data_IF_715566422059
#
_entry.id   IF_715566422059
#
_cell.length_a   1.000
_cell.length_b   1.000
_cell.length_c   1.000
_cell.angle_alpha   90.00
_cell.angle_beta   90.00
_cell.angle_gamma   90.00
#
_symmetry.space_group_name_H-M   'P 1'
#
loop_
_entity.id
_entity.type
_entity.pdbx_description
1 polymer ?
#
# COMPACT_ATOMS: atom_id res chain seq x y z
N UNK A 1 18.98 6.51 -2.91
CA UNK A 1 19.07 5.11 -3.73
C UNK A 1 17.23 4.26 -3.00
N UNK A 2 16.79 3.80 -3.54
CA UNK A 2 16.06 2.71 -2.75
C UNK A 2 16.70 1.89 -1.70
N UNK A 3 16.16 1.33 -0.89
CA UNK A 3 17.01 0.10 -0.41
C UNK A 3 16.89 -0.94 -0.53
N UNK A 4 16.90 -2.41 0.05
CA UNK A 4 16.71 -3.31 -0.19
C UNK A 4 15.33 -4.02 -0.63
N UNK A 5 15.43 -4.65 -1.94
CA UNK A 5 14.02 -5.49 -2.62
C UNK A 5 13.79 -6.47 -1.47
N UNK A 6 12.07 -6.07 -1.55
CA UNK A 6 11.80 -7.02 0.01
C UNK A 6 10.65 -8.06 -1.16
N UNK A 7 9.57 -7.65 -2.08
CA UNK A 7 8.39 -8.13 -2.47
C UNK A 7 8.06 -7.13 -3.64
N UNK A 8 7.52 -8.05 -4.29
CA UNK A 8 6.64 -7.01 -5.37
C UNK A 8 5.50 -8.24 -5.98
N UNK A 9 4.41 -8.11 -7.00
CA UNK A 9 3.58 -8.87 -7.53
C UNK A 9 3.39 -8.09 -8.89
N UNK A 10 3.68 -8.92 -10.03
CA UNK A 10 3.65 -8.58 -11.03
C UNK A 10 2.59 -8.91 -11.72
N UNK A 11 1.42 -9.17 -11.36
CA UNK A 11 -0.02 -10.01 -11.59
C UNK A 11 -1.03 -8.38 -12.36
N UNK A 12 -1.15 -8.27 -13.05
CA UNK A 12 -1.38 -7.26 -13.97
C UNK A 12 -2.65 -7.62 -14.07
N UNK A 13 -3.01 -8.47 -13.91
CA UNK A 13 -5.04 -9.04 -14.15
C UNK A 13 -5.56 -8.27 -12.82
N UNK A 14 -5.16 -7.97 -11.81
CA UNK A 14 -5.69 -7.49 -10.66
C UNK A 14 -5.54 -5.44 -11.03
N UNK A 15 -5.92 -5.15 -9.83
CA UNK A 15 -6.35 -3.68 -10.06
C UNK A 15 -4.66 -2.64 -9.95
N UNK A 16 -3.32 -3.26 -9.22
CA UNK A 16 -2.41 -2.84 -9.48
C UNK A 16 -1.42 -3.36 -9.28
N UNK A 17 -0.04 -3.35 -10.00
CA UNK A 17 1.15 -4.19 -9.47
C UNK A 17 1.96 -3.23 -8.14
N UNK A 18 3.00 -4.19 -7.37
CA UNK A 18 3.67 -3.07 -6.47
C UNK A 18 5.24 -3.54 -6.72
N UNK A 19 5.75 -2.95 -5.79
CA UNK A 19 7.08 -3.36 -5.53
C UNK A 19 7.60 -3.14 -4.42
N UNK A 20 8.14 -3.76 -3.40
CA UNK A 20 8.40 -3.18 -1.83
C UNK A 20 9.95 -3.07 -1.73
N UNK A 21 10.88 -2.09 -1.22
CA UNK A 21 11.65 -1.43 -0.79
C UNK A 21 11.76 -1.30 0.63
N UNK A 22 13.07 -1.96 1.50
CA UNK A 22 13.41 -1.87 2.84
C UNK A 22 14.25 -0.87 2.82
N UNK A 23 14.47 0.43 3.73
CA UNK A 23 15.48 1.27 4.29
C UNK A 23 16.57 0.71 5.76
N UNK A 24 17.44 1.26 5.36
CA UNK A 24 18.26 0.52 6.85
C UNK A 24 18.24 1.78 7.70
N UNK A 25 17.46 1.19 8.87
CA UNK A 25 17.01 2.02 10.19
C UNK A 25 15.35 1.78 10.09
N UNK A 26 15.02 1.06 8.94
CA UNK A 26 13.56 0.95 9.09
C UNK A 26 12.61 1.25 7.76
N UNK A 27 11.42 1.02 8.15
CA UNK A 27 10.63 1.50 6.91
C UNK A 27 11.16 1.05 5.57
N UNK A 28 9.52 1.31 5.07
CA UNK A 28 9.35 0.64 3.61
C UNK A 28 8.82 1.43 2.79
N UNK A 29 9.39 1.73 1.31
CA UNK A 29 8.85 2.49 0.43
C UNK A 29 7.88 1.17 -0.70
N UNK A 30 6.63 1.67 -1.23
CA UNK A 30 6.45 0.92 -2.19
C UNK A 30 5.79 1.96 -3.27
N UNK A 31 6.44 1.13 -4.36
CA UNK A 31 5.84 1.66 -6.05
C UNK A 31 5.14 0.86 -6.59
N UNK A 32 3.78 1.66 -6.90
CA UNK A 32 2.83 1.34 -7.36
C UNK A 32 2.66 1.59 -8.64
N UNK A 33 2.40 0.29 -9.46
CA UNK A 33 2.11 0.56 -10.95
C UNK A 33 0.38 0.38 -11.21
N UNK A 34 -0.17 0.65 -12.26
CA UNK A 34 -1.87 0.43 -12.82
C UNK A 34 -1.87 -0.85 -13.24
N UNK A 35 -2.95 -1.27 -12.78
CA UNK A 35 -3.29 -3.14 -13.55
C UNK A 35 -4.11 -2.84 -15.00
N UNK A 36 -4.60 -3.93 -15.16
CA UNK A 36 -5.54 -3.88 -16.55
C UNK A 36 -6.87 -3.15 -16.42
N UNK A 37 -7.01 -2.95 -15.20
CA UNK A 37 -8.57 -2.60 -14.71
C UNK A 37 -8.65 -1.06 -14.90
N UNK A 38 -8.89 -0.37 -16.09
CA UNK A 38 -9.21 1.09 -15.86
C UNK A 38 -10.32 1.55 -15.02
N UNK A 39 -10.78 1.10 -14.07
CA UNK A 39 -11.18 1.20 -13.47
C UNK A 39 -10.56 1.03 -11.25
N UNK A 40 -9.18 0.44 -11.71
CA UNK A 40 -8.44 0.35 -10.40
C UNK A 40 -8.95 1.70 -9.62
N UNK A 41 -7.89 1.91 -8.86
CA UNK A 41 -7.67 2.95 -7.63
C UNK A 41 -6.11 3.47 -8.25
N UNK A 42 -5.48 3.27 -8.57
CA UNK A 42 -3.92 3.27 -8.92
C UNK A 42 -4.03 4.22 -10.51
N UNK A 43 -4.68 3.95 -11.53
CA UNK A 43 -5.50 4.02 -12.48
C UNK A 43 -6.24 6.01 -12.50
N UNK A 44 -7.38 5.70 -11.39
CA UNK A 44 -7.87 6.85 -10.78
C UNK A 44 -7.02 8.15 -10.06
N UNK A 45 -5.95 7.61 -9.70
CA UNK A 45 -4.93 8.29 -8.87
C UNK A 45 -4.54 9.37 -9.87
N UNK A 46 -3.53 8.41 -10.82
CA UNK A 46 -2.49 8.90 -11.72
C UNK A 46 -3.91 9.45 -12.65
N UNK A 47 -4.98 9.81 -13.47
CA UNK A 47 -5.73 9.95 -14.14
C UNK A 47 -6.00 11.80 -13.14
N UNK A 48 -6.25 11.61 -12.12
CA UNK A 48 -6.31 12.66 -11.45
C UNK A 48 -5.19 13.32 -11.10
N UNK A 49 -4.39 12.69 -10.52
CA UNK A 49 -2.79 13.33 -9.57
C UNK A 49 -1.67 13.33 -10.47
N UNK A 50 -1.75 12.87 -11.60
CA UNK A 50 -0.45 12.66 -12.42
C UNK A 50 0.66 11.87 -11.10
N UNK A 51 1.76 11.51 -11.08
CA UNK A 51 2.73 10.67 -10.54
C UNK A 51 2.42 11.46 -8.89
N UNK A 52 2.67 10.31 -7.80
CA UNK A 52 3.15 10.99 -6.69
C UNK A 52 3.20 9.95 -5.35
N UNK A 53 2.78 11.03 -4.65
CA UNK A 53 2.45 9.28 -3.20
C UNK A 53 1.41 9.72 -3.15
N UNK A 54 0.73 8.34 -3.46
CA UNK A 54 -0.59 7.91 -3.37
C UNK A 54 -1.17 7.82 -1.23
N UNK A 55 -0.30 7.32 -0.52
CA UNK A 55 -0.76 7.12 0.77
C UNK A 55 0.79 6.70 1.56
N UNK A 56 0.25 7.19 3.11
CA UNK A 56 1.46 6.56 4.46
C UNK A 56 0.78 5.53 5.01
N UNK A 57 1.17 4.66 5.14
CA UNK A 57 0.49 3.58 6.23
C UNK A 57 1.86 3.45 7.06
N UNK A 58 0.70 3.61 8.18
CA UNK A 58 1.43 3.47 9.61
C UNK A 58 0.79 1.84 10.66
N UNK A 59 1.61 0.78 10.58
CA UNK A 59 1.49 -0.45 11.65
C UNK A 59 1.12 -0.24 12.79
N UNK A 60 0.24 -0.88 13.71
CA UNK A 60 -0.37 -0.29 14.15
C UNK A 60 -0.91 -1.78 15.32
N UNK A 61 -0.79 -2.09 16.72
CA UNK A 61 -0.96 -3.14 17.05
C UNK A 61 -2.36 -3.89 17.16
N UNK A 62 -3.01 -2.66 17.32
CA UNK A 62 -4.50 -2.86 17.87
C UNK A 62 -4.89 -2.02 16.82
N UNK A 63 -5.63 -2.32 15.14
CA UNK A 63 -6.44 -1.52 14.61
C UNK A 63 -7.86 -1.07 14.62
N UNK A 64 -8.72 -2.48 15.27
CA UNK A 64 -9.96 -1.64 15.83
C UNK A 64 -9.97 -0.59 16.97
N UNK A 65 -9.04 -0.69 17.98
CA UNK A 65 -8.83 0.23 19.08
C UNK A 65 -8.47 1.71 18.14
N UNK A 66 -7.68 1.47 17.40
CA UNK A 66 -6.95 2.37 16.85
C UNK A 66 -8.11 2.93 15.73
N UNK A 67 -8.85 2.47 15.09
CA UNK A 67 -10.48 2.92 14.52
C UNK A 67 -10.87 3.74 15.31
N UNK A 68 -11.10 2.95 16.24
CA UNK A 68 -11.96 3.52 17.17
C UNK A 68 -11.64 4.66 17.75
N UNK A 69 -10.71 4.81 17.99
CA UNK A 69 -10.00 6.43 18.78
C UNK A 69 -9.92 7.65 17.71
N UNK A 70 -9.68 7.15 16.65
CA UNK A 70 -9.66 7.41 15.39
C UNK A 70 -10.92 8.35 15.14
N UNK A 71 -11.97 7.60 15.33
CA UNK A 71 -13.00 8.11 14.97
C UNK A 71 -14.23 9.18 16.25
N UNK A 72 -13.32 9.05 17.12
CA UNK A 72 -13.71 9.74 18.71
C UNK A 72 -12.95 10.87 18.60
N UNK A 73 -11.98 10.81 17.47
CA UNK A 73 -11.08 12.40 17.84
C UNK A 73 -11.61 12.98 16.47
N UNK A 74 -12.64 12.50 15.81
CA UNK A 74 -13.21 13.19 14.70
C UNK A 74 -12.90 12.95 13.40
N UNK A 75 -12.05 11.96 12.79
CA UNK A 75 -11.49 11.39 11.65
C UNK A 75 -12.72 10.56 10.91
N UNK A 76 -12.35 10.59 9.70
CA UNK A 76 -13.14 9.88 8.71
C UNK A 76 -12.18 8.80 8.15
N UNK A 77 -13.02 7.43 9.17
CA UNK A 77 -12.30 6.40 8.61
C UNK A 77 -13.17 5.38 7.87
N UNK A 78 -12.95 5.08 6.46
CA UNK A 78 -13.65 4.62 5.68
C UNK A 78 -12.28 2.92 5.73
N UNK A 79 -13.25 2.39 4.21
CA UNK A 79 -12.32 0.98 3.21
C UNK A 79 -11.70 0.12 4.60
N UNK A 80 -12.43 -0.44 5.97
CA UNK A 80 -11.90 -1.21 7.05
C UNK A 80 -11.83 -2.74 6.57
N UNK A 81 -10.71 -3.09 6.45
CA UNK A 81 -11.11 -4.78 6.46
C UNK A 81 -9.91 -5.90 7.16
N UNK A 82 -10.87 -6.27 7.95
CA UNK A 82 -9.81 -7.33 8.72
C UNK A 82 -10.30 -8.92 8.59
N UNK A 83 -10.93 -9.06 7.20
CA UNK A 83 -10.88 -10.28 6.82
C UNK A 83 -9.90 -11.43 6.68
N UNK A 84 -8.34 -10.76 6.84
CA UNK A 84 -7.12 -11.70 6.81
C UNK A 84 -6.24 -10.69 8.11
N UNK A 85 -5.87 -11.92 8.81
CA UNK A 85 -5.21 -11.52 9.97
C UNK A 85 -3.81 -11.40 9.26
N UNK A 86 -3.40 -11.38 8.40
CA UNK A 86 -1.95 -10.92 7.98
C UNK A 86 -1.73 -9.68 7.55
N UNK A 87 -2.92 -9.03 7.09
CA UNK A 87 -2.98 -7.69 6.90
C UNK A 87 -4.62 -7.25 6.93
N UNK A 88 -4.53 -6.69 7.91
CA UNK A 88 -6.20 -6.15 8.32
C UNK A 88 -5.74 -4.42 8.13
N UNK A 89 -6.76 -3.65 7.79
CA UNK A 89 -6.76 -2.66 7.18
C UNK A 89 -7.73 -0.89 7.64
N UNK A 90 -7.39 0.19 7.47
CA UNK A 90 -8.19 1.15 7.34
C UNK A 90 -7.55 2.36 6.90
N UNK A 91 -8.53 3.26 6.10
CA UNK A 91 -8.20 4.51 5.64
C UNK A 91 -8.83 5.67 6.17
N UNK A 92 -7.45 6.51 6.48
CA UNK A 92 -8.36 7.65 6.89
C UNK A 92 -8.30 8.72 5.74
N UNK A 93 -9.76 9.34 5.40
CA UNK A 93 -10.02 10.63 4.26
C UNK A 93 -8.85 11.44 4.87
N UNK A 94 -8.38 12.28 3.62
CA UNK A 94 -7.38 13.34 3.47
C UNK A 94 -8.02 14.39 3.91
N UNK A 95 -7.49 15.48 5.08
CA UNK A 95 -8.09 16.42 5.20
C UNK A 95 -9.44 17.46 4.09
N UNK A 96 -9.60 18.84 4.61
CA UNK A 96 -10.21 19.80 3.75
C UNK A 96 -9.27 20.68 3.74
N UNK A 97 -8.06 20.56 4.20
CA UNK A 97 -6.74 21.15 4.13
C UNK A 97 -6.26 20.77 2.62
N UNK A 98 -6.52 19.67 1.91
CA UNK A 98 -6.55 19.99 0.17
C UNK A 98 -5.37 18.88 0.27
N UNK A 99 -4.92 18.04 1.24
CA UNK A 99 -3.56 17.14 1.60
C UNK A 99 -4.08 15.94 0.63
N UNK A 100 -3.32 15.44 -0.45
CA UNK A 100 -3.57 14.58 -1.34
C UNK A 100 -3.60 12.99 -0.92
N UNK A 101 -2.11 12.70 0.26
CA UNK A 101 -1.89 11.87 0.57
C UNK A 101 -2.97 11.22 1.65
N UNK A 102 -3.45 9.99 1.35
CA UNK A 102 -4.01 8.91 2.07
C UNK A 102 -3.16 8.48 3.28
N UNK A 103 -4.13 8.13 4.18
CA UNK A 103 -3.01 7.67 5.13
C UNK A 103 -3.86 6.64 5.83
N UNK A 104 -3.18 5.16 5.58
CA UNK A 104 -3.34 3.95 5.77
C UNK A 104 -3.24 3.62 7.33
N UNK A 105 -3.91 3.11 8.19
CA UNK A 105 -3.52 2.16 9.17
C UNK A 105 -3.38 0.69 8.81
N UNK A 106 -3.02 -0.18 9.40
CA UNK A 106 -2.83 -1.22 9.23
C UNK A 106 -2.18 -2.46 10.24
N UNK A 107 -2.60 -3.63 10.81
CA UNK A 107 -1.99 -4.37 11.59
C UNK A 107 -1.90 -5.84 10.61
N UNK A 108 -0.85 -6.04 11.31
CA UNK A 108 -0.56 -7.96 10.48
C UNK A 108 -0.30 -9.09 12.24
N UNK A 109 -0.62 -9.32 12.01
CA UNK A 109 0.08 -10.88 12.69
C UNK A 109 1.12 -11.52 12.44
N UNK A 110 2.22 -11.05 11.39
CA UNK A 110 2.99 -11.18 10.82
C UNK A 110 4.07 -10.76 11.05
N UNK A 111 5.70 -10.90 11.14
CA UNK A 111 6.80 -10.48 11.10
C UNK A 111 7.07 -9.95 9.65
N UNK A 112 8.02 -8.86 9.76
CA UNK A 112 8.21 -8.43 8.65
C UNK A 112 9.03 -9.60 7.63
N UNK A 113 9.84 -10.46 8.53
CA UNK A 113 10.64 -11.75 7.42
C UNK A 113 9.32 -12.50 7.11
N UNK A 114 8.43 -12.83 7.73
CA UNK A 114 7.32 -13.60 7.20
C UNK A 114 6.87 -12.98 6.27
N UNK A 115 5.99 -11.59 6.39
CA UNK A 115 5.46 -11.29 5.22
C UNK A 115 6.36 -10.97 3.87
N UNK A 116 8.00 -11.23 4.42
CA UNK A 116 8.87 -10.77 2.94
C UNK A 116 8.67 -12.35 2.45
N UNK A 117 8.45 -13.35 3.26
CA UNK A 117 8.34 -14.93 2.49
C UNK A 117 7.30 -15.39 1.63
N UNK A 118 5.97 -14.85 2.23
CA UNK A 118 4.67 -15.02 1.90
C UNK A 118 4.66 -14.26 0.93
N UNK A 119 5.14 -13.64 0.77
CA UNK A 119 5.14 -12.13 -0.88
C UNK A 119 6.06 -12.33 -1.74
N UNK A 120 7.04 -13.50 -1.44
CA UNK A 120 8.56 -13.63 -2.84
C UNK A 120 7.67 -14.19 -3.64
N UNK A 121 6.79 -13.61 -4.43
CA UNK A 121 5.55 -14.39 -5.96
C UNK A 121 6.81 -14.15 -6.84
N UNK A 122 7.30 -13.03 -6.84
CA UNK A 122 7.45 -12.43 -7.74
C UNK A 122 9.33 -11.83 -7.67
N UNK A 123 9.94 -12.49 -8.76
CA UNK A 123 11.52 -11.99 -8.13
C UNK A 123 11.51 -10.48 -8.89
N UNK A 124 12.23 -9.48 -8.74
CA UNK A 124 12.52 -8.16 -9.01
C UNK A 124 12.70 -7.33 -10.70
N UNK A 125 13.34 -8.64 -10.86
CA UNK A 125 13.83 -8.65 -12.60
C UNK A 125 11.99 -8.84 -13.02
N UNK A 126 11.23 -9.82 -12.63
CA UNK A 126 10.10 -9.87 -13.61
C UNK A 126 9.24 -8.33 -13.25
N UNK A 127 9.10 -7.98 -12.14
CA UNK A 127 8.43 -6.97 -11.69
C UNK A 127 8.95 -5.60 -12.85
N UNK A 128 10.09 -5.46 -13.13
CA UNK A 128 10.70 -4.27 -13.47
C UNK A 128 10.58 -4.74 -15.54
N UNK A 129 10.22 -6.11 -15.69
CA UNK A 129 10.01 -6.53 -16.89
C UNK A 129 8.32 -6.19 -17.15
N UNK A 130 7.69 -6.32 -16.45
CA UNK A 130 5.99 -5.71 -16.57
C UNK A 130 5.99 -4.89 -16.38
N UNK A 131 6.61 -3.91 -15.39
CA UNK A 131 6.26 -2.24 -15.18
C UNK A 131 7.18 -1.70 -17.19
N UNK A 132 7.91 -2.47 -17.82
CA UNK A 132 8.47 -1.85 -18.85
C UNK A 132 7.39 -1.71 -20.22
N UNK A 133 6.43 -2.66 -20.20
CA UNK A 133 5.10 -2.90 -20.97
C UNK A 133 4.41 -1.51 -21.13
N UNK A 134 4.66 -0.93 -20.12
CA UNK A 134 3.79 0.27 -20.34
C UNK A 134 4.11 1.79 -20.59
N UNK A 135 5.17 1.56 -20.64
CA UNK A 135 5.89 2.93 -21.31
C UNK A 135 5.66 3.16 -22.88
#
# INVERSE_FOLDING_TARGET
>A
MLGEYRQGDADWSGGFAFAQFSFPGGGRVELLAPGNDPSGFVVKFLERHGEGVHHLTFVVDDLRAEVQRLRESGQRVFGENYSNSHWMEAFISPGLDGSRVLIQVAQSDQTSEQQDDDWRRHPLDAVLKAATRFR
#
